data_IF_516867228067
#
_entry.id   IF_516867228067
#
_cell.length_a   1.000
_cell.length_b   1.000
_cell.length_c   1.000
_cell.angle_alpha   90.00
_cell.angle_beta   90.00
_cell.angle_gamma   90.00
#
_symmetry.space_group_name_H-M   'P 1'
#
loop_
_entity.id
_entity.type
_entity.pdbx_description
1 polymer ?
#
# COMPACT_ATOMS: atom_id res chain seq x y z
N UNK A 1 16.21 44.30 -2.49
CA UNK A 1 15.41 43.17 -2.46
C UNK A 1 15.64 41.74 -2.02
N UNK A 2 15.30 41.35 -0.68
CA UNK A 2 16.35 39.90 -0.51
C UNK A 2 15.68 38.76 -1.57
N UNK A 3 16.44 37.92 -1.77
CA UNK A 3 15.78 36.37 -2.79
C UNK A 3 14.50 35.75 -1.54
N UNK A 4 13.40 35.60 -2.44
CA UNK A 4 12.68 35.12 -1.62
C UNK A 4 12.36 33.66 -1.12
N UNK A 5 13.58 32.99 -1.49
CA UNK A 5 13.79 31.54 -1.26
C UNK A 5 14.77 31.56 0.43
N UNK A 6 14.47 31.58 1.39
CA UNK A 6 14.74 31.68 2.85
C UNK A 6 14.40 30.19 3.02
N UNK A 7 14.56 29.54 2.81
CA UNK A 7 14.69 27.31 3.76
C UNK A 7 13.95 27.99 4.69
N UNK A 8 12.80 27.41 5.80
CA UNK A 8 11.99 28.00 5.99
C UNK A 8 13.24 27.10 7.44
N UNK A 9 13.69 27.95 8.38
CA UNK A 9 14.65 27.30 9.87
C UNK A 9 13.87 26.17 10.50
N UNK A 10 14.84 25.00 10.35
CA UNK A 10 14.22 24.34 10.98
C UNK A 10 14.44 24.48 12.76
N UNK A 11 13.05 24.00 13.12
CA UNK A 11 12.84 24.35 14.73
C UNK A 11 12.46 23.14 15.78
N UNK A 12 12.06 23.53 17.01
CA UNK A 12 11.46 22.85 17.54
C UNK A 12 10.05 23.29 17.88
N UNK A 13 9.14 21.99 18.12
CA UNK A 13 7.78 21.78 18.00
C UNK A 13 7.77 23.10 19.63
N UNK A 14 6.35 23.77 19.31
CA UNK A 14 5.63 24.48 20.58
C UNK A 14 4.60 23.48 21.02
N UNK A 15 4.87 24.09 22.32
CA UNK A 15 3.63 23.11 23.43
C UNK A 15 2.48 22.34 22.81
N UNK A 16 1.62 22.94 21.66
CA UNK A 16 1.11 22.59 21.01
C UNK A 16 0.87 21.69 20.06
N UNK A 17 2.20 21.97 19.32
CA UNK A 17 2.74 20.75 18.35
C UNK A 17 3.29 19.99 19.05
N UNK A 18 3.86 19.67 20.27
CA UNK A 18 3.76 18.52 21.04
C UNK A 18 2.55 17.54 21.11
N UNK A 19 1.43 18.44 22.03
CA UNK A 19 0.73 17.81 22.02
C UNK A 19 0.01 17.11 20.74
N UNK A 20 0.07 18.17 19.40
CA UNK A 20 -0.60 16.78 18.31
C UNK A 20 0.15 15.91 17.98
N UNK A 21 1.78 15.99 18.11
CA UNK A 21 2.55 14.95 17.70
C UNK A 21 2.05 14.01 18.83
N UNK A 22 1.87 14.00 20.23
CA UNK A 22 1.14 12.57 20.79
C UNK A 22 0.49 12.15 20.59
N UNK A 23 -1.03 13.21 19.90
CA UNK A 23 -2.70 12.44 19.76
C UNK A 23 -1.89 12.20 18.45
N UNK A 24 -1.19 12.46 16.97
CA UNK A 24 -1.21 11.94 15.88
C UNK A 24 -0.38 10.32 15.56
N UNK A 25 0.33 10.72 16.73
CA UNK A 25 1.35 9.36 17.06
C UNK A 25 0.63 7.95 17.62
N UNK A 26 -0.32 8.34 18.93
CA UNK A 26 -1.20 7.75 19.63
C UNK A 26 -2.32 7.43 18.02
N UNK A 27 -2.75 8.01 17.28
CA UNK A 27 -3.76 7.61 16.25
C UNK A 27 -3.11 6.69 15.00
N UNK A 28 -2.43 7.43 14.32
CA UNK A 28 -1.35 6.18 13.92
C UNK A 28 -1.35 4.81 14.23
N UNK A 29 -0.19 4.66 15.51
CA UNK A 29 -0.08 3.63 16.43
C UNK A 29 -1.24 2.52 16.32
N UNK A 30 -2.52 3.44 16.80
CA UNK A 30 -3.85 2.85 17.11
C UNK A 30 -4.63 2.28 16.08
N UNK A 31 -3.66 2.50 14.72
CA UNK A 31 -4.63 2.10 13.55
C UNK A 31 -3.62 0.57 12.70
N UNK A 32 -2.75 1.26 13.30
CA UNK A 32 -1.65 0.03 12.77
C UNK A 32 -1.68 -1.46 13.59
N UNK A 33 -1.50 -0.57 15.08
CA UNK A 33 -2.38 -2.08 15.84
C UNK A 33 -3.51 -2.47 15.53
N UNK A 34 -4.69 -2.18 15.12
CA UNK A 34 -6.02 -2.98 14.73
C UNK A 34 -5.67 -3.43 13.38
N UNK A 35 -5.16 -2.88 12.31
CA UNK A 35 -4.57 -3.64 11.23
C UNK A 35 -3.45 -4.59 11.21
N UNK A 36 -2.29 -4.67 11.79
CA UNK A 36 -1.60 -5.86 12.03
C UNK A 36 -1.81 -6.58 12.87
N UNK A 37 -3.18 -6.57 13.95
CA UNK A 37 -3.61 -7.71 14.56
C UNK A 37 -5.06 -8.37 13.94
N UNK A 38 -5.84 -7.68 13.05
CA UNK A 38 -6.87 -8.35 12.12
C UNK A 38 -6.16 -8.71 11.08
N UNK A 39 -5.45 -8.44 10.42
CA UNK A 39 -4.60 -9.10 9.26
C UNK A 39 -4.06 -10.13 9.66
N UNK A 40 -3.26 -10.37 11.24
CA UNK A 40 -2.63 -12.10 11.50
C UNK A 40 -3.67 -12.92 12.37
N UNK A 41 -5.04 -12.11 12.43
CA UNK A 41 -5.80 -13.32 13.40
C UNK A 41 -7.32 -12.96 12.93
N UNK A 42 -7.60 -12.50 12.41
CA UNK A 42 -9.38 -12.41 12.22
C UNK A 42 -9.41 -13.69 10.76
N UNK A 43 -8.73 -13.84 10.44
CA UNK A 43 -9.15 -14.74 9.33
C UNK A 43 -8.91 -16.52 10.21
N UNK A 44 -7.77 -16.61 10.65
CA UNK A 44 -8.20 -17.54 11.60
C UNK A 44 -9.24 -17.87 12.69
N UNK A 45 -9.70 -16.60 13.12
CA UNK A 45 -10.93 -16.28 14.25
C UNK A 45 -12.16 -16.49 12.96
N UNK A 46 -12.58 -16.39 12.35
CA UNK A 46 -13.61 -16.67 11.25
C UNK A 46 -13.80 -18.05 10.82
N UNK A 47 -12.50 -19.13 10.34
CA UNK A 47 -12.12 -20.01 9.90
C UNK A 47 -12.19 -20.78 11.30
N UNK A 48 -12.09 -20.57 12.53
CA UNK A 48 -12.33 -21.53 14.12
C UNK A 48 -13.92 -21.32 13.88
N UNK A 49 -14.74 -20.32 14.16
CA UNK A 49 -16.26 -19.88 14.27
C UNK A 49 -16.88 -20.94 13.20
N UNK A 50 -16.44 -21.04 12.00
CA UNK A 50 -17.13 -21.70 10.91
C UNK A 50 -17.11 -23.29 11.47
N UNK A 51 -15.83 -23.61 11.88
CA UNK A 51 -15.83 -24.88 12.50
C UNK A 51 -16.38 -25.54 13.54
N UNK A 52 -16.53 -24.50 14.76
CA UNK A 52 -17.39 -24.68 15.73
C UNK A 52 -18.82 -24.93 15.68
N UNK A 53 -19.21 -24.23 14.24
CA UNK A 53 -20.44 -23.90 13.96
C UNK A 53 -21.17 -24.92 12.95
N UNK A 54 -20.32 -25.95 13.04
CA UNK A 54 -20.75 -27.37 12.43
C UNK A 54 -20.20 -26.82 10.81
N UNK A 55 -19.93 -25.86 10.43
CA UNK A 55 -19.65 -25.37 8.74
C UNK A 55 -18.77 -26.10 8.37
N UNK A 56 -17.47 -25.88 8.68
CA UNK A 56 -16.31 -26.24 8.33
C UNK A 56 -15.62 -28.00 9.01
N UNK A 57 -15.09 -28.75 8.21
CA UNK A 57 -14.98 -30.02 9.14
C UNK A 57 -13.53 -30.01 9.68
N UNK A 58 -12.83 -30.81 10.59
CA UNK A 58 -11.24 -30.65 10.84
C UNK A 58 -10.63 -31.08 9.19
N UNK A 59 -11.21 -31.36 8.36
CA UNK A 59 -9.71 -31.94 7.05
C UNK A 59 -9.92 -30.56 6.20
N UNK A 60 -11.07 -29.72 6.66
CA UNK A 60 -11.07 -28.52 5.69
C UNK A 60 -10.44 -27.78 6.15
N UNK A 61 -10.00 -27.42 7.88
CA UNK A 61 -9.63 -26.42 8.35
C UNK A 61 -7.76 -26.75 7.80
N UNK A 62 -7.29 -28.47 7.90
CA UNK A 62 -5.96 -28.28 6.98
C UNK A 62 -5.69 -28.11 5.53
N UNK A 63 -6.78 -28.11 4.72
CA UNK A 63 -6.61 -27.47 3.22
C UNK A 63 -6.28 -26.12 3.03
N UNK A 64 -5.70 -25.67 1.95
CA UNK A 64 -5.10 -24.20 1.87
C UNK A 64 -6.64 -23.45 1.74
N UNK A 65 -7.78 -24.36 0.89
CA UNK A 65 -8.86 -23.55 0.75
C UNK A 65 -9.58 -23.67 1.49
N UNK A 66 -9.89 -24.16 2.55
CA UNK A 66 -10.71 -24.52 3.86
C UNK A 66 -12.10 -25.38 3.08
N UNK A 67 -11.51 -26.44 2.05
CA UNK A 67 -12.41 -27.33 1.49
C UNK A 67 -13.47 -26.33 0.43
N UNK A 68 -13.17 -24.95 0.31
CA UNK A 68 -13.97 -24.69 -0.73
C UNK A 68 -13.07 -24.38 -1.94
N UNK A 69 -13.91 -24.31 -3.03
CA UNK A 69 -13.84 -23.94 -4.42
C UNK A 69 -12.53 -22.74 -4.19
N UNK A 70 -11.81 -22.35 -5.31
CA UNK A 70 -10.55 -20.96 -5.56
C UNK A 70 -11.82 -19.90 -5.58
N UNK A 71 -12.54 -19.71 -5.91
CA UNK A 71 -13.50 -18.66 -6.23
C UNK A 71 -14.29 -18.65 -5.02
N UNK A 72 -14.78 -19.10 -3.85
CA UNK A 72 -15.73 -19.44 -2.92
C UNK A 72 -14.77 -18.86 -1.65
N UNK A 73 -13.57 -19.74 -1.92
CA UNK A 73 -12.23 -19.11 -0.46
C UNK A 73 -12.56 -17.65 -1.52
N UNK A 74 -11.84 -17.40 -2.15
CA UNK A 74 -11.47 -15.57 -2.45
C UNK A 74 -12.57 -14.74 -1.98
N UNK A 75 -13.53 -15.11 -2.15
CA UNK A 75 -14.91 -14.66 -1.58
C UNK A 75 -14.84 -14.27 -0.09
N UNK A 76 -14.58 -15.18 0.88
CA UNK A 76 -14.13 -15.39 1.89
C UNK A 76 -13.29 -14.22 2.47
N UNK A 77 -12.19 -14.49 1.45
CA UNK A 77 -11.00 -13.55 1.98
C UNK A 77 -10.92 -11.62 1.71
N UNK A 78 -11.65 -11.99 0.95
CA UNK A 78 -12.04 -10.94 0.13
C UNK A 78 -12.81 -10.12 1.53
N UNK A 79 -14.37 -11.05 2.07
CA UNK A 79 -14.96 -10.12 3.39
C UNK A 79 -14.06 -10.13 4.32
N UNK A 80 -13.26 -11.29 5.31
CA UNK A 80 -12.77 -11.36 6.42
C UNK A 80 -11.39 -9.77 6.11
N UNK A 81 -10.51 -9.65 4.63
CA UNK A 81 -10.12 -8.77 4.54
C UNK A 81 -10.07 -7.17 4.21
N UNK A 82 -11.54 -7.09 4.09
CA UNK A 82 -12.59 -5.37 4.04
C UNK A 82 -12.66 -5.53 5.38
N UNK A 83 -13.00 -6.04 6.33
CA UNK A 83 -12.99 -5.97 7.66
C UNK A 83 -11.60 -5.97 8.49
N UNK A 84 -10.50 -6.51 7.77
CA UNK A 84 -8.80 -6.37 8.45
C UNK A 84 -8.37 -4.91 8.04
N UNK A 85 -8.76 -4.15 6.59
CA UNK A 85 -8.66 -2.82 5.97
C UNK A 85 -9.39 -1.66 7.05
N UNK A 86 -10.67 -2.29 6.61
CA UNK A 86 -12.17 -1.20 6.79
C UNK A 86 -12.15 -0.48 8.35
N UNK A 87 -11.66 -1.49 9.03
CA UNK A 87 -12.04 -1.36 10.43
C UNK A 87 -10.82 -0.62 11.16
N UNK A 88 -9.85 -0.66 11.02
CA UNK A 88 -8.43 0.07 11.16
C UNK A 88 -8.45 1.66 10.38
N UNK A 89 -9.34 1.63 9.46
CA UNK A 89 -10.05 3.33 8.89
C UNK A 89 -10.98 3.60 9.31
N UNK A 90 -11.83 2.98 10.12
CA UNK A 90 -13.21 3.91 10.40
C UNK A 90 -12.77 3.91 11.81
N UNK A 91 -12.43 2.98 13.13
CA UNK A 91 -12.21 2.58 14.27
C UNK A 91 -11.22 3.64 14.65
N UNK A 92 -9.97 3.94 14.51
CA UNK A 92 -9.20 5.04 14.99
C UNK A 92 -9.52 6.58 14.41
N UNK A 93 -10.55 6.80 13.63
CA UNK A 93 -11.06 8.13 13.45
C UNK A 93 -12.12 8.42 13.98
N UNK A 94 -12.77 7.43 14.59
CA UNK A 94 -14.43 7.59 15.23
C UNK A 94 -13.57 7.71 17.19
N UNK A 95 -12.50 6.88 17.23
CA UNK A 95 -12.03 7.16 18.85
C UNK A 95 -11.39 8.30 18.96
N UNK A 96 -10.49 8.62 18.08
CA UNK A 96 -9.93 9.86 18.36
C UNK A 96 -10.33 11.58 17.41
N UNK A 97 -11.81 10.97 17.17
CA UNK A 97 -12.63 11.98 16.73
C UNK A 97 -11.87 13.27 15.48
N UNK A 98 -11.13 12.35 14.72
CA UNK A 98 -9.99 12.99 13.47
C UNK A 98 -10.89 13.26 12.44
N UNK A 99 -11.35 14.63 11.72
CA UNK A 99 -10.85 15.12 10.64
C UNK A 99 -9.60 15.23 9.50
N UNK A 100 -10.84 14.49 8.22
CA UNK A 100 -9.88 13.96 7.63
C UNK A 100 -9.66 14.65 6.24
N UNK A 101 -8.50 15.47 5.64
CA UNK A 101 -8.61 16.23 4.24
C UNK A 101 -9.52 15.44 3.46
N UNK A 102 -9.99 16.34 2.56
CA UNK A 102 -10.74 15.92 1.49
C UNK A 102 -9.46 16.28 0.11
N UNK A 103 -9.31 14.98 -0.14
CA UNK A 103 -8.53 14.79 -1.79
C UNK A 103 -9.54 14.33 -2.82
N UNK A 104 -10.00 14.84 -3.30
CA UNK A 104 -11.16 15.87 -4.49
C UNK A 104 -10.57 16.42 -5.20
N UNK A 105 -9.28 16.82 -5.67
CA UNK A 105 -8.60 17.68 -6.46
C UNK A 105 -8.91 17.31 -7.91
N UNK A 106 -9.43 18.30 -9.03
CA UNK A 106 -10.05 17.86 -10.24
C UNK A 106 -8.58 18.07 -10.82
N UNK A 107 -7.67 18.18 -10.78
CA UNK A 107 -6.54 18.26 -12.07
C UNK A 107 -6.84 18.04 -13.67
N UNK A 108 -6.19 19.04 -14.40
CA UNK A 108 -6.45 19.15 -15.71
C UNK A 108 -6.38 16.99 -16.60
N UNK A 109 -6.65 17.09 -17.50
CA UNK A 109 -6.89 15.63 -18.30
C UNK A 109 -5.42 14.74 -18.53
N UNK A 110 -4.43 16.17 -18.89
CA UNK A 110 -3.02 16.25 -19.51
C UNK A 110 -2.43 15.75 -17.24
N UNK A 111 -2.47 16.54 -17.10
CA UNK A 111 -1.71 16.05 -15.47
C UNK A 111 -2.19 14.83 -15.15
N UNK A 112 -3.50 14.48 -15.46
CA UNK A 112 -4.40 12.87 -14.76
C UNK A 112 -3.85 11.49 -15.95
N UNK A 113 -3.25 11.94 -17.20
CA UNK A 113 -2.98 10.77 -18.24
C UNK A 113 -1.37 10.85 -18.07
N UNK A 114 -0.57 11.89 -17.49
CA UNK A 114 0.95 11.95 -17.17
C UNK A 114 0.58 11.11 -15.55
N UNK A 115 0.40 11.35 -14.89
CA UNK A 115 0.11 11.05 -13.64
C UNK A 115 -0.17 9.06 -13.46
N UNK A 116 -1.43 8.64 -14.56
CA UNK A 116 -1.41 7.52 -14.24
C UNK A 116 -0.47 6.65 -15.12
N UNK A 117 0.31 7.13 -16.40
CA UNK A 117 1.05 6.10 -16.53
C UNK A 117 2.34 6.20 -16.06
N UNK A 118 2.77 7.57 -15.78
CA UNK A 118 4.33 7.70 -15.01
C UNK A 118 4.12 6.95 -13.43
N UNK A 119 2.87 7.09 -13.20
CA UNK A 119 2.58 6.11 -12.29
C UNK A 119 2.93 4.41 -11.91
N UNK A 120 2.12 4.11 -13.09
CA UNK A 120 2.13 2.71 -13.24
C UNK A 120 3.56 1.93 -14.22
N UNK A 121 4.25 3.02 -14.75
CA UNK A 121 5.66 2.56 -14.99
C UNK A 121 6.64 2.81 -14.01
N UNK A 122 6.28 3.69 -12.80
CA UNK A 122 7.01 3.67 -11.34
C UNK A 122 6.79 2.05 -10.83
N UNK A 123 5.44 1.83 -10.92
CA UNK A 123 5.18 0.50 -9.77
C UNK A 123 6.33 -0.72 -10.79
N UNK A 124 5.90 -0.42 -12.44
CA UNK A 124 6.89 -1.59 -12.71
C UNK A 124 8.47 -1.78 -12.36
N UNK A 125 9.03 -0.18 -12.48
CA UNK A 125 10.42 0.00 -11.93
C UNK A 125 10.58 -0.28 -10.32
N UNK A 126 9.88 -0.46 -9.50
CA UNK A 126 9.79 -1.01 -7.79
C UNK A 126 9.35 -2.32 -8.46
N UNK A 127 8.90 -3.22 -9.15
CA UNK A 127 9.08 -4.49 -9.48
C UNK A 127 10.16 -4.90 -9.09
N UNK A 128 10.56 -4.51 -10.56
CA UNK A 128 12.30 -4.49 -11.42
C UNK A 128 13.35 -4.83 -10.19
N UNK A 129 13.16 -3.64 -8.78
CA UNK A 129 14.06 -3.35 -8.12
C UNK A 129 13.90 -4.33 -6.74
N UNK A 130 12.72 -4.55 -6.34
CA UNK A 130 12.47 -5.63 -5.67
C UNK A 130 12.50 -7.02 -5.72
N UNK A 131 12.54 -7.00 -7.59
CA UNK A 131 12.66 -8.71 -7.72
C UNK A 131 14.60 -8.62 -8.05
N UNK A 132 15.07 -7.86 -8.34
CA UNK A 132 16.68 -7.54 -8.02
C UNK A 132 17.24 -7.95 -6.46
N UNK A 133 16.27 -7.29 -5.73
CA UNK A 133 16.20 -7.28 -3.99
C UNK A 133 16.15 -9.00 -3.41
N UNK A 134 14.82 -9.13 -4.00
CA UNK A 134 13.91 -10.87 -3.69
C UNK A 134 15.49 -11.89 -3.49
N UNK A 135 16.06 -11.52 -4.97
CA UNK A 135 17.38 -12.61 -5.35
C UNK A 135 18.42 -12.48 -4.78
N UNK A 136 18.43 -11.26 -4.02
CA UNK A 136 19.52 -10.88 -2.97
C UNK A 136 19.28 -11.27 -1.41
N UNK A 137 18.19 -11.31 -1.19
CA UNK A 137 17.89 -11.43 0.14
C UNK A 137 17.87 -13.10 0.13
N UNK A 138 17.20 -13.81 -0.89
CA UNK A 138 17.00 -15.42 -0.72
C UNK A 138 18.13 -16.06 -0.28
N UNK A 139 19.47 -15.46 -0.78
CA UNK A 139 21.02 -15.64 -0.07
C UNK A 139 20.99 -15.66 1.25
N UNK A 140 19.91 -15.17 1.83
CA UNK A 140 20.19 -14.86 3.23
C UNK A 140 19.22 -15.70 4.15
N UNK A 141 18.13 -16.77 3.32
CA UNK A 141 17.32 -17.00 4.43
C UNK A 141 15.70 -16.43 4.04
N UNK A 142 15.94 -15.35 3.25
CA UNK A 142 14.85 -14.83 3.16
C UNK A 142 13.95 -15.05 1.83
N UNK A 143 12.84 -15.77 1.81
CA UNK A 143 11.81 -16.34 1.05
C UNK A 143 10.91 -15.37 0.90
N UNK A 144 10.25 -15.04 -0.88
CA UNK A 144 8.99 -14.90 -0.99
C UNK A 144 8.21 -15.89 -1.17
N UNK A 145 7.06 -16.03 -0.74
CA UNK A 145 6.26 -17.72 -0.96
C UNK A 145 5.85 -17.29 -2.30
N UNK A 146 5.37 -18.25 -3.02
CA UNK A 146 4.86 -18.00 -4.38
C UNK A 146 3.57 -17.43 -4.10
N UNK A 147 3.01 -16.91 -4.54
CA UNK A 147 1.65 -16.47 -4.23
C UNK A 147 0.54 -17.76 -4.82
N UNK A 148 -0.29 -17.96 -3.75
CA UNK A 148 -1.25 -18.92 -3.82
C UNK A 148 -2.13 -18.81 -5.53
N UNK A 149 -1.85 -20.54 -6.03
CA UNK A 149 -2.84 -20.20 -7.28
C UNK A 149 -4.37 -20.06 -7.03
N UNK A 150 -5.07 -19.63 -6.92
CA UNK A 150 -6.66 -19.20 -6.68
C UNK A 150 -7.28 -18.44 -8.53
N UNK A 151 -6.10 -18.42 -9.26
CA UNK A 151 -6.87 -18.22 -10.62
C UNK A 151 -7.06 -19.17 -11.75
N UNK A 152 -8.40 -19.61 -11.66
CA UNK A 152 -8.59 -20.89 -12.70
C UNK A 152 -9.19 -20.11 -14.43
N UNK A 153 -8.91 -20.92 -15.70
CA UNK A 153 -8.80 -20.53 -16.25
C UNK A 153 -10.86 -20.24 -17.01
N UNK A 154 -11.34 -19.14 -15.99
CA UNK A 154 -12.85 -19.43 -16.01
C UNK A 154 -13.17 -17.44 -16.17
N UNK A 155 -13.97 -16.86 -16.76
CA UNK A 155 -14.21 -15.85 -16.54
C UNK A 155 -14.77 -15.40 -15.03
N UNK A 156 -15.09 -16.53 -14.33
CA UNK A 156 -15.69 -16.28 -13.14
C UNK A 156 -14.85 -16.15 -12.50
N UNK A 157 -13.80 -16.78 -12.40
CA UNK A 157 -12.66 -16.90 -11.54
C UNK A 157 -11.84 -15.06 -11.66
N UNK A 158 -11.73 -15.02 -12.88
CA UNK A 158 -10.91 -13.78 -13.41
C UNK A 158 -12.12 -12.80 -12.46
N UNK A 159 -13.13 -12.25 -12.65
CA UNK A 159 -13.53 -11.58 -12.21
C UNK A 159 -13.65 -11.72 -10.97
N UNK A 160 -13.35 -12.53 -9.84
CA UNK A 160 -13.51 -12.53 -8.49
C UNK A 160 -12.06 -11.92 -8.30
N UNK A 161 -10.67 -13.03 -8.96
CA UNK A 161 -10.01 -12.08 -9.02
C UNK A 161 -9.59 -10.71 -9.08
N UNK A 162 -10.02 -9.63 -9.76
CA UNK A 162 -9.58 -8.80 -10.10
C UNK A 162 -10.70 -7.82 -9.12
N UNK A 163 -11.67 -8.48 -9.15
CA UNK A 163 -12.34 -7.79 -7.52
C UNK A 163 -12.16 -7.93 -6.29
N UNK A 164 -11.03 -8.89 -5.74
CA UNK A 164 -10.99 -9.21 -4.34
C UNK A 164 -9.17 -8.92 -4.32
N UNK A 165 -8.46 -9.21 -5.24
CA UNK A 165 -7.06 -8.59 -5.25
C UNK A 165 -6.52 -7.42 -6.23
N UNK A 166 -7.10 -6.98 -7.14
CA UNK A 166 -6.66 -5.63 -7.50
C UNK A 166 -7.96 -4.42 -7.14
N UNK A 167 -9.29 -4.33 -7.08
CA UNK A 167 -10.21 -3.29 -6.53
C UNK A 167 -10.06 -3.07 -4.76
N UNK A 168 -10.42 -4.27 -4.87
CA UNK A 168 -10.36 -3.82 -2.90
C UNK A 168 -9.28 -3.72 -2.36
N UNK A 169 -8.00 -4.19 -2.66
CA UNK A 169 -6.88 -3.60 -2.15
C UNK A 169 -6.71 -2.25 -2.64
N UNK A 170 -7.12 -1.77 -3.72
CA UNK A 170 -6.63 -0.38 -4.35
C UNK A 170 -7.73 0.51 -3.92
N UNK A 171 -8.49 0.41 -3.56
CA UNK A 171 -9.40 1.34 -2.73
C UNK A 171 -9.48 1.27 -1.07
N UNK A 172 -9.22 0.20 -0.08
CA UNK A 172 -9.28 0.13 1.19
C UNK A 172 -7.86 0.68 1.75
N UNK A 173 -6.57 -0.14 0.73
CA UNK A 173 -5.07 0.52 1.36
C UNK A 173 -5.07 2.07 1.09
N UNK A 174 -5.58 2.57 -0.13
CA UNK A 174 -5.57 3.81 -0.65
C UNK A 174 -6.11 4.40 0.31
N UNK A 175 -7.70 4.08 0.96
CA UNK A 175 -8.42 4.68 2.33
C UNK A 175 -7.53 5.11 3.18
N UNK A 176 -6.68 3.68 4.20
CA UNK A 176 -6.10 3.64 4.86
C UNK A 176 -4.82 4.82 4.53
N UNK A 177 -4.10 4.66 4.01
CA UNK A 177 -2.75 4.72 3.67
C UNK A 177 -2.51 6.39 3.47
N UNK A 178 -3.49 6.77 2.41
CA UNK A 178 -3.33 8.06 1.60
C UNK A 178 -4.29 9.04 1.96
N UNK A 179 -6.00 8.72 2.32
CA UNK A 179 -6.83 9.37 3.23
C UNK A 179 -6.36 9.70 4.73
N UNK A 180 -6.02 8.79 5.16
CA UNK A 180 -6.34 8.61 6.85
C UNK A 180 -4.80 8.86 7.50
N UNK A 181 -3.66 8.10 7.24
CA UNK A 181 -2.56 8.49 7.71
C UNK A 181 -1.73 9.53 7.14
N UNK A 182 -1.62 9.12 5.82
CA UNK A 182 -0.73 10.53 5.40
C UNK A 182 -1.63 11.85 5.32
N UNK A 183 -2.66 12.30 5.37
CA UNK A 183 -3.80 13.14 5.32
C UNK A 183 -3.39 13.20 6.83
N UNK A 184 -3.64 12.68 7.92
CA UNK A 184 -3.12 12.97 9.25
C UNK A 184 -1.86 13.83 9.22
N UNK A 185 -0.71 13.23 8.90
CA UNK A 185 0.72 13.54 8.61
C UNK A 185 1.12 14.81 8.09
N UNK A 186 0.51 15.32 7.37
CA UNK A 186 0.43 16.47 6.19
C UNK A 186 0.51 17.77 6.95
N UNK A 187 -0.05 17.65 8.37
CA UNK A 187 0.21 18.84 8.81
C UNK A 187 1.98 19.14 9.08
N UNK A 188 2.63 18.43 9.36
CA UNK A 188 4.29 18.07 9.48
C UNK A 188 5.19 18.56 7.97
N UNK A 189 4.48 18.33 7.11
CA UNK A 189 4.69 18.59 5.81
C UNK A 189 4.43 17.60 4.73
N UNK A 190 4.49 17.61 3.74
CA UNK A 190 3.75 16.58 2.29
C UNK A 190 5.31 15.50 2.88
N UNK A 191 6.27 15.96 2.45
CA UNK A 191 7.27 15.09 2.13
C UNK A 191 7.37 14.01 2.94
N UNK A 192 7.12 14.64 4.69
CA UNK A 192 7.28 13.78 5.64
C UNK A 192 6.46 12.56 5.94
N UNK A 193 4.58 13.22 5.11
CA UNK A 193 3.43 12.07 5.30
C UNK A 193 3.72 11.04 3.56
N UNK A 194 4.43 11.73 2.94
CA UNK A 194 4.57 10.49 2.00
C UNK A 194 5.74 9.35 2.44
N UNK A 195 6.84 9.94 2.79
CA UNK A 195 7.67 9.04 3.40
C UNK A 195 7.17 8.04 4.26
N UNK A 196 6.48 8.59 5.43
CA UNK A 196 5.86 8.19 6.57
C UNK A 196 4.64 6.81 6.36
N UNK A 197 3.68 7.33 5.50
CA UNK A 197 2.61 6.83 5.20
C UNK A 197 2.95 5.09 4.08
N UNK A 198 4.44 5.70 3.63
CA UNK A 198 5.13 4.82 2.50
C UNK A 198 5.58 3.27 3.04
N UNK A 199 6.39 3.86 4.06
CA UNK A 199 6.87 3.34 5.31
C UNK A 199 6.21 2.00 5.93
N UNK A 200 4.47 2.73 6.26
CA UNK A 200 3.99 1.98 6.99
C UNK A 200 3.67 1.41 5.84
N UNK A 201 3.16 1.32 5.04
CA UNK A 201 2.48 0.84 3.88
C UNK A 201 3.44 -0.61 3.26
N UNK A 202 4.70 -0.47 3.13
CA UNK A 202 5.96 -1.54 3.22
C UNK A 202 5.66 -2.09 4.13
N UNK A 203 5.85 -1.67 5.92
CA UNK A 203 5.60 -2.60 6.84
C UNK A 203 4.86 -3.62 7.14
N UNK A 204 3.51 -3.10 6.54
CA UNK A 204 2.41 -4.08 6.84
C UNK A 204 2.43 -5.34 5.52
N UNK A 205 3.23 -5.05 5.04
CA UNK A 205 3.50 -6.64 3.99
C UNK A 205 4.46 -7.83 5.00
N UNK A 206 5.05 -7.58 5.55
CA UNK A 206 5.71 -8.28 6.39
C UNK A 206 7.07 -8.68 5.77
N UNK A 207 6.67 -9.51 4.67
CA UNK A 207 7.75 -10.11 3.73
C UNK A 207 8.81 -8.85 3.05
N UNK A 208 9.87 -9.52 3.51
CA UNK A 208 10.71 -8.51 3.02
C UNK A 208 11.11 -7.84 2.01
N UNK A 209 11.17 -8.72 0.85
CA UNK A 209 11.05 -8.44 -0.46
C UNK A 209 9.83 -7.61 -1.02
N UNK A 210 8.74 -7.88 -0.68
CA UNK A 210 7.06 -7.32 -0.90
C UNK A 210 7.33 -6.00 -0.31
N UNK A 211 8.02 -6.16 1.22
CA UNK A 211 7.48 -4.91 1.92
C UNK A 211 8.51 -3.30 1.28
N UNK A 212 9.43 -3.77 0.56
CA UNK A 212 10.62 -3.08 -0.48
C UNK A 212 9.43 -3.00 -1.53
N UNK A 213 9.17 -3.64 -2.18
CA UNK A 213 8.09 -3.26 -3.22
C UNK A 213 7.17 -2.15 -2.60
N UNK A 214 6.33 -2.62 -1.86
CA UNK A 214 5.24 -1.39 -1.64
C UNK A 214 5.41 -0.31 -0.38
N UNK A 215 6.46 -0.17 -0.55
CA UNK A 215 7.47 1.07 0.23
C UNK A 215 7.56 1.61 -0.90
N UNK A 216 8.44 1.37 -1.83
CA UNK A 216 8.61 2.05 -3.75
C UNK A 216 6.99 2.57 -3.94
N UNK A 217 6.14 1.92 -3.87
CA UNK A 217 4.52 2.03 -4.40
C UNK A 217 4.01 3.26 -3.88
N UNK A 218 4.31 2.86 -2.48
CA UNK A 218 3.89 3.72 -1.48
C UNK A 218 4.17 5.03 -1.87
N UNK A 219 5.48 5.32 -1.75
CA UNK A 219 6.25 6.60 -2.38
C UNK A 219 5.46 7.34 -3.45
N UNK A 220 5.06 6.38 -4.83
CA UNK A 220 4.42 6.88 -5.65
C UNK A 220 3.29 7.79 -5.89
N UNK A 221 2.50 6.54 -4.83
CA UNK A 221 1.25 6.82 -4.97
C UNK A 221 0.78 7.53 -3.79
N UNK A 222 1.63 8.49 -2.53
CA UNK A 222 1.40 9.19 -1.78
C UNK A 222 2.17 10.34 -2.88
N UNK A 223 3.05 10.60 -3.34
CA UNK A 223 3.32 11.54 -3.80
C UNK A 223 2.26 11.74 -5.24
N UNK A 224 1.79 11.08 -5.88
CA UNK A 224 0.59 11.89 -6.83
C UNK A 224 -0.78 12.32 -6.15
N UNK A 225 -1.25 11.46 -4.80
CA UNK A 225 -1.94 11.76 -4.10
C UNK A 225 -1.88 13.56 -3.86
N UNK A 226 -0.52 13.65 -3.26
CA UNK A 226 -0.68 15.26 -2.71
C UNK A 226 -0.64 16.15 -3.43
N UNK A 227 0.30 16.01 -4.34
CA UNK A 227 0.30 16.88 -5.86
C UNK A 227 -0.66 17.57 -6.89
N UNK A 228 -1.67 15.96 -6.88
CA UNK A 228 -3.03 16.22 -7.67
C UNK A 228 -4.09 16.65 -6.79
N UNK A 229 -3.73 16.52 -5.25
CA UNK A 229 -5.24 16.63 -4.20
C UNK A 229 -5.90 15.10 -4.58
N UNK A 230 -5.88 14.54 -5.50
CA UNK A 230 -6.74 14.19 -5.54
C UNK A 230 -6.20 12.17 -5.58
N UNK A 231 -6.93 11.66 -4.22
CA UNK A 231 -6.58 10.31 -3.86
C UNK A 231 -7.38 8.96 -5.30
N UNK A 232 -8.33 9.54 -5.71
CA UNK A 232 -8.48 8.32 -6.96
C UNK A 232 -7.91 8.00 -7.83
N UNK A 233 -6.73 9.19 -7.98
CA UNK A 233 -5.60 8.35 -9.31
C UNK A 233 -5.05 7.54 -8.90
N UNK A 234 -4.51 7.88 -6.95
CA UNK A 234 -3.56 6.86 -6.76
C UNK A 234 -4.20 5.59 -6.52
N UNK A 235 -5.68 5.32 -6.70
CA UNK A 235 -6.52 4.15 -6.82
C UNK A 235 -6.44 3.32 -7.85
N UNK A 236 -6.47 4.23 -8.97
CA UNK A 236 -6.68 3.96 -10.40
C UNK A 236 -5.38 3.14 -11.01
N UNK A 237 -4.36 3.99 -10.39
CA UNK A 237 -2.47 3.42 -10.53
C UNK A 237 -2.56 1.76 -9.45
N UNK A 238 -2.99 2.13 -8.53
CA UNK A 238 -2.90 1.11 -7.73
C UNK A 238 -3.77 -0.30 -8.28
N UNK A 239 -5.18 0.23 -8.22
CA UNK A 239 -6.05 -0.50 -9.36
C UNK A 239 -5.50 -1.39 -10.69
N UNK A 240 -4.85 -0.40 -11.77
CA UNK A 240 -4.28 -0.68 -12.92
C UNK A 240 -3.41 -1.65 -12.42
N UNK A 241 -2.04 -1.35 -11.66
CA UNK A 241 -1.10 -2.45 -10.98
C UNK A 241 -1.69 -3.70 -10.81
N UNK A 242 -2.39 -4.00 -10.20
CA UNK A 242 -2.98 -5.46 -9.95
C UNK A 242 -3.56 -6.07 -11.08
N UNK A 243 -4.65 -5.30 -11.64
CA UNK A 243 -5.62 -5.85 -12.43
C UNK A 243 -4.44 -6.06 -13.44
N UNK A 244 -3.59 -5.58 -13.92
CA UNK A 244 -2.53 -5.83 -15.13
C UNK A 244 -2.39 -6.97 -15.06
N UNK A 245 -1.22 -7.20 -13.41
CA UNK A 245 -0.80 -8.73 -13.01
C UNK A 245 -1.78 -9.66 -13.28
N UNK A 246 -2.87 -9.67 -12.52
CA UNK A 246 -3.99 -10.63 -13.09
C UNK A 246 -4.26 -11.11 -14.60
N UNK A 247 -4.80 -9.66 -15.26
CA UNK A 247 -5.07 -10.38 -16.58
C UNK A 247 -3.64 -10.93 -17.59
N UNK A 248 -2.26 -10.25 -17.04
CA UNK A 248 -1.46 -11.13 -17.41
C UNK A 248 -1.03 -12.67 -17.09
N UNK A 249 -1.51 -12.99 -16.19
CA UNK A 249 -1.90 -14.26 -15.45
C UNK A 249 -2.77 -15.00 -16.13
N UNK A 250 -3.64 -14.18 -16.52
CA UNK A 250 -5.08 -15.21 -16.89
C UNK A 250 -4.68 -15.40 -18.37
N UNK A 251 -4.10 -14.71 -18.69
CA UNK A 251 -3.96 -14.79 -20.51
C UNK A 251 -2.65 -15.73 -20.52
N UNK A 252 -1.76 -15.69 -19.43
CA UNK A 252 -0.82 -16.82 -19.80
C UNK A 252 -1.32 -18.37 -19.65
N UNK A 253 -2.82 -18.52 -18.89
CA UNK A 253 -3.15 -19.75 -18.74
C UNK A 253 -3.66 -20.32 -19.55
N UNK A 254 -3.92 -19.52 -21.28
CA UNK A 254 -4.57 -19.74 -22.03
C UNK A 254 -3.19 -20.07 -23.42
N UNK A 255 -2.19 -19.30 -23.06
CA UNK A 255 -1.34 -19.28 -23.88
C UNK A 255 0.52 -20.34 -23.72
N UNK A 256 0.96 -20.91 -25.01
CA UNK A 256 1.95 -21.14 -24.25
C UNK A 256 3.15 -19.99 -23.56
N UNK A 257 4.39 -21.22 -22.62
CA UNK A 257 5.14 -20.53 -21.81
C UNK A 257 6.22 -19.33 -22.93
N UNK A 258 5.94 -19.65 -23.95
CA UNK A 258 7.09 -18.92 -24.82
C UNK A 258 6.09 -17.59 -24.82
N UNK A 259 5.24 -17.60 -25.42
CA UNK A 259 3.99 -16.77 -25.41
C UNK A 259 3.32 -15.75 -24.86
N UNK A 260 2.92 -16.37 -23.58
CA UNK A 260 2.73 -15.71 -22.35
C UNK A 260 4.29 -15.00 -21.51
N UNK A 261 5.32 -15.43 -21.43
CA UNK A 261 6.34 -15.01 -21.09
C UNK A 261 6.78 -13.58 -22.19
N UNK A 262 6.62 -13.56 -23.26
CA UNK A 262 6.73 -12.35 -24.06
C UNK A 262 5.65 -11.25 -24.67
N UNK A 263 4.32 -12.32 -24.01
CA UNK A 263 3.58 -10.79 -23.79
C UNK A 263 3.78 -10.02 -22.53
N UNK A 264 4.41 -10.84 -21.25
CA UNK A 264 4.24 -10.17 -20.08
C UNK A 264 5.26 -9.38 -20.50
N UNK A 265 6.90 -9.73 -21.14
CA UNK A 265 7.59 -9.01 -21.24
C UNK A 265 7.24 -7.90 -22.25
N UNK A 266 6.28 -7.61 -23.39
CA UNK A 266 5.79 -6.42 -23.97
C UNK A 266 4.82 -5.56 -22.98
N UNK A 267 3.94 -6.16 -21.94
CA UNK A 267 2.92 -5.27 -21.45
C UNK A 267 4.35 -4.41 -20.44
N UNK A 268 5.00 -5.11 -19.45
CA UNK A 268 5.47 -4.63 -18.75
C UNK A 268 6.65 -3.46 -19.22
N UNK A 269 7.41 -3.90 -19.95
CA UNK A 269 8.56 -2.93 -20.84
C UNK A 269 8.24 -1.87 -21.31
N UNK A 270 6.92 -2.04 -22.81
CA UNK A 270 6.20 -1.33 -22.65
C UNK A 270 5.25 -0.06 -21.96
N UNK A 271 4.84 -0.50 -20.93
CA UNK A 271 4.03 1.09 -19.77
C UNK A 271 5.76 1.02 -19.04
N UNK A 272 6.13 0.60 -18.70
CA UNK A 272 7.81 1.20 -18.21
C UNK A 272 8.27 2.43 -19.25
N UNK A 273 8.15 2.23 -20.50
CA UNK A 273 8.37 2.56 -21.39
C UNK A 273 7.82 4.11 -21.66
N UNK A 274 6.58 3.83 -21.32
CA UNK A 274 5.89 4.97 -21.88
C UNK A 274 5.50 5.81 -20.75
N UNK A 275 5.51 5.34 -19.57
CA UNK A 275 5.56 5.76 -18.30
C UNK A 275 7.08 6.94 -18.32
N UNK A 276 8.10 6.50 -18.83
CA UNK A 276 9.89 6.74 -18.68
C UNK A 276 9.37 8.28 -19.52
N UNK A 277 9.04 8.19 -20.89
CA UNK A 277 8.56 9.32 -22.25
C UNK A 277 7.39 10.14 -21.64
N UNK A 278 6.84 9.75 -20.81
CA UNK A 278 5.76 11.32 -20.16
C UNK A 278 6.65 11.63 -19.00
N UNK A 279 7.32 10.83 -18.35
CA UNK A 279 8.12 11.45 -17.19
C UNK A 279 8.81 12.62 -17.75
N UNK A 280 9.35 12.22 -19.32
CA UNK A 280 10.28 13.24 -19.64
C UNK A 280 9.69 14.71 -20.33
N UNK A 281 8.79 14.11 -20.92
CA UNK A 281 7.57 15.01 -21.61
C UNK A 281 7.41 16.33 -20.44
N UNK A 282 6.67 15.37 -19.41
CA UNK A 282 6.36 16.67 -18.45
C UNK A 282 7.50 17.48 -17.57
N UNK A 283 9.32 16.41 -17.58
CA UNK A 283 9.85 17.61 -17.11
C UNK A 283 10.04 18.58 -17.87
N UNK A 284 10.61 18.46 -19.34
CA UNK A 284 10.89 19.30 -20.00
C UNK A 284 9.72 20.46 -20.10
N UNK A 285 8.28 19.93 -20.14
CA UNK A 285 7.33 21.05 -19.66
C UNK A 285 7.02 21.52 -18.56
N UNK A 286 7.52 21.57 -17.50
CA UNK A 286 7.74 21.84 -16.34
C UNK A 286 6.56 21.50 -15.78
N UNK A 287 5.96 20.24 -15.63
CA UNK A 287 4.29 20.38 -15.30
C UNK A 287 4.53 19.96 -14.20
N UNK A 288 3.40 20.94 -13.30
CA UNK A 288 2.99 21.14 -12.37
C UNK A 288 2.86 19.69 -11.74
N UNK A 289 2.69 18.33 -11.96
CA UNK A 289 2.74 17.00 -11.48
C UNK A 289 4.14 17.07 -10.73
N UNK A 290 5.87 17.48 -11.56
CA UNK A 290 6.82 17.48 -10.31
C UNK A 290 6.98 18.53 -10.07
N UNK A 291 6.19 19.17 -9.43
CA UNK A 291 6.60 20.17 -8.08
C UNK A 291 6.81 19.56 -6.68
N UNK A 292 7.74 20.21 -6.06
CA UNK A 292 8.49 19.57 -4.70
C UNK A 292 7.35 19.92 -3.92
N UNK A 293 6.80 18.95 -2.97
CA UNK A 293 5.78 18.91 -2.05
C UNK A 293 6.19 19.40 -0.83
N UNK A 294 5.20 20.24 -0.01
CA UNK A 294 5.38 20.86 0.85
C UNK A 294 6.52 20.90 1.61
N UNK A 295 7.39 21.20 1.92
CA UNK A 295 7.97 21.28 3.64
C UNK A 295 7.97 21.70 4.35
N UNK A 296 8.20 20.76 5.78
CA UNK A 296 7.62 20.64 7.10
C UNK A 296 8.86 21.47 7.80
N UNK A 297 8.45 22.06 8.78
CA UNK A 297 9.09 23.32 9.51
C UNK A 297 10.06 22.73 11.20
N UNK A 298 8.92 21.81 11.76
CA UNK A 298 9.73 20.65 12.64
C UNK A 298 11.53 20.01 11.71
N UNK A 299 12.22 19.99 13.19
CA UNK A 299 13.19 18.95 12.91
C UNK A 299 12.88 17.66 12.64
N UNK A 300 13.52 16.62 11.87
CA UNK A 300 13.12 15.48 11.50
C UNK A 300 13.47 14.42 12.94
N UNK A 301 14.59 14.64 13.81
CA UNK A 301 14.59 13.53 15.03
C UNK A 301 13.38 14.15 15.66
N UNK A 302 13.19 15.73 16.22
CA UNK A 302 12.23 15.92 17.23
C UNK A 302 10.39 15.07 16.68
N UNK A 303 10.12 15.85 15.40
CA UNK A 303 9.19 14.62 14.48
C UNK A 303 8.86 13.14 14.56
N UNK A 304 10.02 12.51 14.48
CA UNK A 304 10.39 11.37 14.45
C UNK A 304 10.05 10.51 16.07
N UNK A 305 10.47 11.40 16.89
CA UNK A 305 11.02 11.01 18.47
C UNK A 305 9.37 11.58 18.67
N UNK A 306 8.80 12.42 18.70
CA UNK A 306 7.52 12.73 19.11
C UNK A 306 6.25 11.71 17.90
N UNK A 307 6.47 11.47 16.93
CA UNK A 307 5.35 10.24 16.84
C UNK A 307 5.85 9.06 16.85
N UNK A 308 6.69 8.73 17.08
CA UNK A 308 7.41 7.35 16.95
C UNK A 308 7.52 6.93 18.71
N UNK A 309 7.46 7.59 19.63
CA UNK A 309 7.55 7.44 20.89
C UNK A 309 6.78 7.66 21.80
N UNK A 310 5.08 7.38 20.97
CA UNK A 310 4.11 7.15 22.09
C UNK A 310 3.63 5.93 22.22
N UNK A 311 3.13 5.48 23.39
CA UNK A 311 2.61 4.05 23.68
C UNK A 311 2.28 3.30 22.67
N UNK A 312 0.95 3.81 21.77
CA UNK A 312 0.42 2.81 20.77
C UNK A 312 1.49 2.88 19.29
N UNK A 313 2.47 4.01 19.41
CA UNK A 313 3.14 3.66 17.87
C UNK A 313 4.57 2.98 18.23
N UNK A 314 4.88 2.81 19.58
CA UNK A 314 6.00 1.80 20.15
C UNK A 314 4.99 0.61 19.89
N UNK A 315 3.83 0.50 20.62
CA UNK A 315 3.39 -1.11 20.25
C UNK A 315 3.21 -1.54 19.08
N UNK A 316 2.84 -0.63 17.92
CA UNK A 316 2.74 -0.85 16.61
C UNK A 316 3.88 -1.59 15.78
N UNK A 317 4.92 -0.71 16.27
CA UNK A 317 5.78 -1.17 15.91
C UNK A 317 6.89 -2.54 16.24
N UNK A 318 6.51 -2.95 17.32
CA UNK A 318 6.90 -4.14 17.37
C UNK A 318 5.72 -4.67 16.96
N UNK A 319 4.58 -4.67 17.26
CA UNK A 319 3.40 -5.58 16.54
C UNK A 319 4.47 -6.30 14.78
N UNK A 320 4.53 -5.26 14.22
CA UNK A 320 4.91 -4.89 13.14
C UNK A 320 6.00 -5.70 12.77
N UNK A 321 7.30 -5.75 13.43
CA UNK A 321 8.29 -6.01 13.83
C UNK A 321 8.42 -7.46 14.23
N UNK A 322 7.14 -8.19 15.15
CA UNK A 322 7.30 -9.47 15.35
C UNK A 322 6.45 -10.37 14.17
N UNK A 323 5.84 -9.32 13.57
CA UNK A 323 4.99 -10.37 12.31
C UNK A 323 5.85 -10.99 11.18
N UNK A 324 6.68 -9.36 10.94
CA UNK A 324 8.00 -9.66 9.71
C UNK A 324 8.49 -10.61 9.96
N UNK A 325 9.06 -10.88 11.81
CA UNK A 325 9.68 -12.16 12.03
C UNK A 325 9.16 -13.37 11.73
N UNK A 326 7.64 -13.58 12.10
CA UNK A 326 6.70 -14.48 11.64
C UNK A 326 6.94 -15.25 10.55
N UNK A 327 6.45 -14.16 9.35
CA UNK A 327 6.23 -14.22 8.20
C UNK A 327 8.00 -15.00 7.30
N UNK A 328 8.96 -14.57 7.78
CA UNK A 328 10.35 -14.50 7.20
C UNK A 328 10.90 -15.95 7.72
N UNK A 329 10.70 -16.57 8.64
CA UNK A 329 11.25 -17.08 9.56
C UNK A 329 10.22 -18.69 10.27
N UNK A 330 9.46 -17.97 10.43
CA UNK A 330 8.23 -19.21 11.21
C UNK A 330 7.43 -19.96 10.06
N UNK A 331 7.05 -19.48 9.03
CA UNK A 331 6.25 -19.90 8.48
C UNK A 331 6.61 -20.66 6.77
#
# INVERSE_FOLDING_TARGET
MPYPYGKPLKRYPTEEERAWLWEDGNFVGGAMILLVSLLSFLFSIVATALYTGGVLTGEDLLSETLGLSNTRFLLLYGAVYTASLGLPTLLPLLLFRKKLPRFRGRPSADITVNALFIGIGACYLANMIAGVFSGILEQYGFYLPDAPDYLEPTPQSLAVNLLVMALLPAVLEELLFRVTLLGTLRRYGDGTAVLLSALLFGAMHGYAAQSLFAFLVGLVLGYITVTTGNVYIAMAIHFANNALSILISYAQLHLSDMLGGLLAALCVNGLLLAGLVLLIVAAVRRSPLLRMPRRGTLRAGTLAGGLAGTPLTVLAIVLLFLRAVYLNFCT
#
